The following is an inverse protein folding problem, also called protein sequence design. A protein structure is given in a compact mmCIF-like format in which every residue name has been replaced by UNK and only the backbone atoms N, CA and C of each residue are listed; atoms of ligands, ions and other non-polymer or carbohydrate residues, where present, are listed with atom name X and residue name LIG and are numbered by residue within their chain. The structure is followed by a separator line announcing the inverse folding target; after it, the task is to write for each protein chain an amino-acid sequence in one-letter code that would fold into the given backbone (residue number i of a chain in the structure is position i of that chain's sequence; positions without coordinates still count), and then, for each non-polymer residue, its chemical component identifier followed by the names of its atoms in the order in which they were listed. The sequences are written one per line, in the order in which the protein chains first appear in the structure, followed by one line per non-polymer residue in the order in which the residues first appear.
data_IF_978457056699
#
_entry.id   IF_978457056699
#
_cell.length_a   1.000
_cell.length_b   1.000
_cell.length_c   1.000
_cell.angle_alpha   90.00
_cell.angle_beta   90.00
_cell.angle_gamma   90.00
#
_symmetry.space_group_name_H-M   'P 1'
#
loop_
_entity.id
_entity.type
_entity.pdbx_description
1 polymer ?
#
# COMPACT_ATOMS: atom_id res chain seq x y z
N UNK A 1 -53.57 -26.02 -0.02
CA UNK A 1 -52.01 -26.74 0.22
C UNK A 1 -50.83 -26.13 -0.74
N UNK A 2 -50.31 -25.59 -0.44
CA UNK A 2 -49.44 -24.60 -0.58
C UNK A 2 -47.82 -24.54 0.41
N UNK A 3 -46.87 -25.05 -0.27
CA UNK A 3 -45.82 -25.38 0.04
C UNK A 3 -44.86 -24.11 -0.03
N UNK A 4 -44.47 -23.38 1.28
CA UNK A 4 -43.53 -22.69 0.88
C UNK A 4 -42.17 -23.20 1.58
N UNK A 5 -41.28 -22.97 0.45
CA UNK A 5 -39.86 -23.37 0.38
C UNK A 5 -39.18 -22.05 1.16
N UNK A 6 -38.78 -22.44 1.91
CA UNK A 6 -38.08 -21.28 2.89
C UNK A 6 -36.22 -21.65 2.42
N UNK A 7 -36.22 -20.61 1.74
CA UNK A 7 -34.81 -20.68 0.80
C UNK A 7 -33.72 -20.10 2.12
N UNK A 8 -32.64 -21.00 2.66
CA UNK A 8 -31.94 -20.47 3.65
C UNK A 8 -30.97 -19.76 2.31
N UNK A 9 -31.21 -18.08 2.83
CA UNK A 9 -30.03 -17.46 2.17
C UNK A 9 -28.55 -17.41 3.30
N UNK A 10 -27.68 -18.91 2.70
CA UNK A 10 -26.49 -18.26 3.29
C UNK A 10 -25.95 -17.36 2.78
N UNK A 11 -25.47 -16.00 3.87
CA UNK A 11 -25.56 -14.66 3.68
C UNK A 11 -23.37 -15.25 3.93
N UNK A 12 -22.67 -15.56 2.38
CA UNK A 12 -21.25 -15.17 2.19
C UNK A 12 -21.11 -13.94 3.30
N UNK A 13 -20.44 -14.58 4.63
CA UNK A 13 -19.67 -13.12 4.44
C UNK A 13 -18.56 -13.19 4.75
N UNK A 14 -17.51 -12.42 4.06
CA UNK A 14 -16.47 -11.83 3.77
C UNK A 14 -16.05 -12.27 5.20
N UNK A 15 -14.55 -12.69 4.98
CA UNK A 15 -13.33 -13.57 6.23
C UNK A 15 -13.27 -12.53 7.11
N UNK A 16 -13.67 -12.35 8.41
CA UNK A 16 -13.15 -11.82 9.72
C UNK A 16 -11.63 -11.87 9.55
N UNK A 17 -11.08 -11.11 9.64
CA UNK A 17 -9.77 -10.62 10.01
C UNK A 17 -9.82 -10.74 11.31
N UNK A 18 -9.08 -12.15 11.64
CA UNK A 18 -9.48 -12.76 13.44
C UNK A 18 -7.92 -12.99 13.78
N UNK A 19 -7.47 -11.90 15.01
CA UNK A 19 -6.26 -11.83 15.63
C UNK A 19 -6.66 -13.50 16.33
N UNK A 20 -5.73 -13.64 16.16
CA UNK A 20 -5.38 -15.40 16.29
C UNK A 20 -4.98 -15.55 17.68
N UNK A 21 -3.94 -14.50 18.31
CA UNK A 21 -3.89 -14.72 19.99
C UNK A 21 -3.70 -13.14 20.44
N UNK A 22 -4.01 -12.71 21.75
CA UNK A 22 -3.69 -11.57 22.75
C UNK A 22 -2.67 -12.28 23.47
N UNK A 23 -1.81 -11.52 23.63
CA UNK A 23 -0.68 -11.52 24.52
C UNK A 23 -0.56 -10.68 25.90
N UNK A 24 -1.10 -10.85 26.97
CA UNK A 24 -0.54 -9.83 27.59
C UNK A 24 0.40 -9.51 29.29
N UNK A 25 0.79 -8.78 29.29
CA UNK A 25 1.96 -8.84 30.02
C UNK A 25 2.03 -9.46 31.51
N UNK A 26 1.00 -9.99 31.84
CA UNK A 26 1.39 -10.71 32.91
C UNK A 26 1.26 -12.04 32.42
N UNK A 27 1.76 -12.56 31.53
CA UNK A 27 2.17 -13.89 30.51
C UNK A 27 1.13 -14.68 30.18
N UNK A 28 0.13 -14.64 30.55
CA UNK A 28 -1.27 -14.80 29.91
C UNK A 28 -1.53 -14.89 28.36
N UNK A 29 -1.88 -15.86 27.67
CA UNK A 29 -2.75 -15.87 25.94
C UNK A 29 -3.62 -16.38 26.14
N UNK A 30 -4.22 -15.37 25.50
CA UNK A 30 -5.64 -15.64 24.97
C UNK A 30 -5.77 -15.84 23.49
N UNK A 31 -6.45 -17.25 23.05
CA UNK A 31 -6.58 -17.39 21.96
C UNK A 31 -8.19 -16.35 21.34
N UNK A 32 -7.94 -15.46 20.63
CA UNK A 32 -9.49 -14.58 20.36
C UNK A 32 -10.13 -15.15 19.00
N UNK A 33 -11.40 -15.02 18.99
CA UNK A 33 -11.56 -15.80 17.84
C UNK A 33 -12.47 -14.25 16.87
N UNK A 34 -12.46 -12.92 18.01
CA UNK A 34 -13.42 -11.83 17.38
C UNK A 34 -12.42 -10.82 18.18
N UNK A 35 -12.39 -9.54 17.55
CA UNK A 35 -11.60 -8.48 18.05
C UNK A 35 -12.38 -7.12 17.78
N UNK A 36 -12.51 -6.66 18.75
CA UNK A 36 -13.49 -5.03 18.65
C UNK A 36 -12.56 -4.13 19.86
N UNK A 37 -11.94 -2.90 19.67
CA UNK A 37 -11.51 -2.10 20.15
C UNK A 37 -12.44 -0.93 20.71
N UNK A 38 -12.80 -1.20 21.69
CA UNK A 38 -13.95 0.78 22.48
C UNK A 38 -12.58 1.43 23.13
N UNK A 39 -12.42 2.09 22.74
CA UNK A 39 -11.27 3.37 23.21
C UNK A 39 -9.99 2.77 23.96
N UNK A 40 -9.78 2.69 25.06
CA UNK A 40 -8.48 2.15 26.12
C UNK A 40 -8.99 0.83 25.95
N UNK A 41 -10.03 -0.22 25.72
CA UNK A 41 -10.07 -1.41 26.19
C UNK A 41 -9.75 -2.13 24.36
N UNK A 42 -9.82 -3.32 24.94
CA UNK A 42 -9.79 -4.58 23.32
C UNK A 42 -10.83 -5.81 24.22
N UNK A 43 -11.73 -5.55 23.23
CA UNK A 43 -12.89 -6.95 23.42
C UNK A 43 -12.09 -7.52 22.98
N UNK A 44 -12.34 -8.86 23.33
CA UNK A 44 -11.93 -10.47 22.18
C UNK A 44 -12.83 -11.33 23.05
N UNK A 45 -13.73 -12.40 21.97
CA UNK A 45 -14.03 -13.78 22.44
C UNK A 45 -12.94 -14.72 22.69
N UNK A 46 -12.45 -14.94 23.93
CA UNK A 46 -11.63 -15.56 24.34
C UNK A 46 -12.78 -17.10 24.66
N UNK A 47 -11.89 -18.34 24.31
CA UNK A 47 -12.26 -20.01 24.43
C UNK A 47 -11.86 -20.24 25.48
N UNK A 48 -12.60 -20.76 27.02
CA UNK A 48 -11.97 -20.93 28.59
C UNK A 48 -11.88 -22.52 28.20
N UNK A 49 -11.28 -23.64 29.17
CA UNK A 49 -10.65 -24.29 28.88
C UNK A 49 -12.00 -25.55 28.77
N UNK A 50 -13.53 -25.06 29.19
CA UNK A 50 -14.47 -26.11 29.01
C UNK A 50 -15.17 -25.53 27.55
N UNK A 51 -14.57 -24.83 26.60
CA UNK A 51 -14.66 -24.92 24.94
C UNK A 51 -15.97 -23.45 24.98
N UNK A 52 -16.35 -23.20 26.24
CA UNK A 52 -17.30 -22.09 26.09
C UNK A 52 -16.74 -20.79 25.68
N UNK A 53 -16.82 -19.54 25.19
CA UNK A 53 -16.43 -18.37 24.85
C UNK A 53 -17.44 -17.35 25.91
N UNK A 54 -15.99 -16.35 26.12
CA UNK A 54 -16.58 -15.32 27.13
C UNK A 54 -16.16 -14.32 26.44
N UNK A 55 -16.71 -13.03 26.66
CA UNK A 55 -16.52 -12.19 26.49
C UNK A 55 -15.45 -11.24 27.44
N UNK A 56 -14.07 -11.11 26.83
CA UNK A 56 -12.77 -10.76 27.73
C UNK A 56 -12.59 -8.84 27.38
N UNK A 57 -12.73 -8.46 28.55
CA UNK A 57 -12.70 -6.91 28.51
C UNK A 57 -11.33 -6.71 29.19
N UNK A 58 -9.76 -5.99 28.21
CA UNK A 58 -8.49 -6.12 28.39
C UNK A 58 -8.12 -4.33 28.63
N UNK A 59 -7.93 -3.19 29.12
CA UNK A 59 -6.94 -2.84 28.69
C UNK A 59 -6.06 -2.38 27.62
N UNK A 60 -5.56 -1.82 27.14
CA UNK A 60 -4.83 -1.97 25.91
C UNK A 60 -3.38 -1.45 27.11
N UNK A 61 -2.82 -0.86 28.24
CA UNK A 61 -1.93 -0.50 28.54
C UNK A 61 -1.63 -2.11 29.37
N UNK A 62 -2.55 -3.10 29.60
CA UNK A 62 -1.95 -4.66 30.24
C UNK A 62 -1.96 -5.67 28.43
N UNK A 63 -1.98 -5.46 27.39
CA UNK A 63 -1.54 -5.45 26.62
C UNK A 63 0.43 -5.66 26.09
N UNK A 64 0.69 -6.83 25.53
CA UNK A 64 1.64 -6.67 25.16
C UNK A 64 1.79 -6.78 23.40
N UNK A 65 1.29 -7.30 23.35
CA UNK A 65 0.90 -7.87 21.56
C UNK A 65 -0.47 -8.64 21.33
N UNK A 66 -0.95 -8.28 20.35
CA UNK A 66 -1.68 -8.86 19.12
C UNK A 66 -1.12 -9.57 17.96
N UNK A 67 -1.52 -10.89 18.09
CA UNK A 67 -0.93 -11.92 16.67
C UNK A 67 -2.21 -11.84 16.24
N UNK A 68 -2.15 -10.82 14.97
CA UNK A 68 -2.74 -11.01 13.90
C UNK A 68 -2.64 -12.20 13.10
N UNK A 69 -3.54 -13.11 12.97
CA UNK A 69 -3.59 -14.32 11.64
C UNK A 69 -3.07 -13.75 10.57
N UNK A 70 -2.53 -14.90 9.51
CA UNK A 70 -2.43 -14.48 8.28
C UNK A 70 -3.59 -14.15 7.41
N UNK A 71 -2.85 -12.80 6.57
CA UNK A 71 -4.11 -11.98 5.91
C UNK A 71 -4.37 -12.37 4.25
N UNK A 72 -4.87 -13.27 3.74
CA UNK A 72 -4.89 -13.96 2.26
C UNK A 72 -4.45 -12.89 1.29
N UNK A 73 -5.24 -11.74 1.69
CA UNK A 73 -5.65 -10.72 0.71
C UNK A 73 -4.34 -9.29 1.07
N UNK A 74 -3.23 -9.89 2.27
CA UNK A 74 -1.97 -9.25 1.95
C UNK A 74 -1.05 -10.26 1.53
N UNK A 75 -1.13 -11.21 1.39
CA UNK A 75 -0.48 -12.36 0.71
C UNK A 75 -0.26 -11.98 -0.87
N UNK A 76 -1.48 -12.27 -1.30
CA UNK A 76 -1.83 -11.44 -2.40
C UNK A 76 -1.41 -10.53 -2.84
N UNK A 77 -1.52 -9.15 -2.42
CA UNK A 77 -1.30 -8.05 -2.44
C UNK A 77 0.33 -7.32 -2.42
N UNK A 78 1.30 -8.59 -1.70
CA UNK A 78 2.68 -8.71 -1.91
C UNK A 78 2.56 -9.24 -3.34
N UNK A 79 2.07 -10.37 -3.58
CA UNK A 79 2.20 -10.72 -5.30
C UNK A 79 2.24 -10.16 -6.48
N UNK A 80 0.95 -9.09 -6.34
CA UNK A 80 0.71 -8.10 -7.26
C UNK A 80 1.80 -7.24 -6.94
N UNK A 81 2.20 -6.70 -6.39
CA UNK A 81 3.09 -5.81 -5.84
C UNK A 81 4.63 -6.10 -6.75
N UNK A 82 4.72 -7.29 -6.85
CA UNK A 82 6.16 -7.82 -7.47
C UNK A 82 5.89 -8.06 -8.72
N UNK A 83 4.95 -8.51 -9.21
CA UNK A 83 4.49 -7.95 -10.37
C UNK A 83 4.15 -6.67 -10.92
N UNK A 84 4.02 -5.84 -10.37
CA UNK A 84 3.83 -4.34 -10.40
C UNK A 84 2.92 -4.02 -11.10
N UNK A 85 1.48 -4.54 -10.41
CA UNK A 85 0.46 -4.38 -10.57
C UNK A 85 -0.60 -3.53 -9.07
N UNK A 86 -0.30 -2.43 -9.65
CA UNK A 86 -0.55 -1.09 -8.58
C UNK A 86 -2.15 -1.46 -7.97
N UNK A 87 -2.82 -1.52 -9.01
CA UNK A 87 -4.35 -1.54 -9.14
C UNK A 87 -4.89 -2.31 -8.12
N UNK A 88 -4.39 -3.36 -8.34
CA UNK A 88 -4.54 -4.97 -7.66
C UNK A 88 -4.04 -4.62 -6.19
N UNK A 89 -3.08 -4.35 -6.02
CA UNK A 89 -2.75 -3.71 -4.60
C UNK A 89 -3.53 -2.89 -3.71
N UNK A 90 -4.06 -1.95 -4.30
CA UNK A 90 -5.15 -0.99 -3.64
C UNK A 90 -6.34 -1.63 -3.56
N UNK A 91 -6.66 -2.50 -4.62
CA UNK A 91 -8.02 -3.56 -4.29
C UNK A 91 -8.04 -4.66 -2.96
N UNK A 92 -6.82 -5.42 -3.23
CA UNK A 92 -6.88 -5.75 -1.91
C UNK A 92 -6.47 -5.37 -0.56
N UNK A 93 -5.78 -4.13 -0.38
CA UNK A 93 -5.53 -3.78 0.74
C UNK A 93 -6.19 -2.71 1.63
N UNK A 94 -7.38 -2.75 0.65
CA UNK A 94 -8.87 -1.85 0.84
C UNK A 94 -9.39 -2.31 2.29
N UNK A 95 -9.42 -3.72 2.18
CA UNK A 95 -10.33 -3.74 3.20
C UNK A 95 -9.45 -3.91 4.50
N UNK A 96 -8.29 -4.45 4.49
CA UNK A 96 -7.30 -4.51 5.90
C UNK A 96 -7.48 -3.11 6.42
N UNK A 97 -6.78 -1.90 5.02
CA UNK A 97 -6.62 -0.46 5.89
C UNK A 97 -7.85 -0.60 6.27
N UNK A 98 -9.28 -0.48 6.15
CA UNK A 98 -10.27 0.14 6.88
C UNK A 98 -10.27 -0.49 7.99
N UNK A 99 -10.03 -2.08 8.40
CA UNK A 99 -9.61 -2.90 9.50
C UNK A 99 -8.62 -2.24 10.34
N UNK A 100 -7.38 -2.22 10.24
CA UNK A 100 -6.31 -1.56 11.09
C UNK A 100 -6.14 -0.33 11.13
N UNK A 101 -6.84 0.41 10.59
CA UNK A 101 -7.02 2.13 11.41
C UNK A 101 -7.67 1.92 12.90
N UNK A 102 -8.51 0.85 12.58
CA UNK A 102 -8.71 0.82 13.84
C UNK A 102 -7.92 0.74 15.20
N UNK A 103 -6.88 -0.38 14.55
CA UNK A 103 -6.19 -0.93 15.64
C UNK A 103 -4.71 -0.33 15.56
N UNK A 104 -4.90 0.85 14.87
CA UNK A 104 -3.36 1.08 14.87
C UNK A 104 -2.31 1.85 15.79
N UNK A 105 -2.93 1.63 17.19
CA UNK A 105 -2.74 1.95 18.38
C UNK A 105 -2.13 0.35 19.42
N UNK A 106 -2.85 -0.53 18.69
CA UNK A 106 -2.73 -1.70 19.10
C UNK A 106 -1.39 -2.49 18.97
N UNK A 107 -0.58 -2.77 19.93
CA UNK A 107 0.96 -3.24 19.93
C UNK A 107 0.86 -4.30 18.72
N UNK A 108 1.23 -4.78 17.33
CA UNK A 108 1.17 -6.02 16.91
C UNK A 108 0.12 -6.01 15.49
N UNK A 109 -0.46 -4.74 15.58
CA UNK A 109 -1.22 -4.33 14.27
C UNK A 109 -0.48 -4.21 12.69
N UNK A 110 -0.96 -4.45 11.93
CA UNK A 110 -0.23 -4.75 10.66
C UNK A 110 -0.48 -3.04 9.72
N UNK A 111 -1.11 -2.35 10.65
CA UNK A 111 -1.32 -0.84 9.83
C UNK A 111 -0.11 -0.98 9.07
N UNK A 112 1.14 -0.83 9.39
CA UNK A 112 2.52 -0.32 8.73
C UNK A 112 2.78 -1.29 7.66
N UNK A 113 2.39 -2.50 7.88
CA UNK A 113 2.37 -3.38 6.34
C UNK A 113 1.16 -3.21 5.53
N UNK A 114 0.58 -2.86 5.87
CA UNK A 114 -0.91 -2.79 4.32
C UNK A 114 -0.15 -1.25 3.95
N UNK A 115 0.04 -0.32 4.74
CA UNK A 115 0.64 1.21 4.06
C UNK A 115 2.24 0.93 2.85
N UNK A 116 3.00 -0.07 4.24
CA UNK A 116 3.95 -0.21 3.18
C UNK A 116 3.91 -0.56 1.21
N UNK A 117 2.63 -1.57 1.40
CA UNK A 117 2.46 -1.99 0.19
C UNK A 117 1.14 -0.69 -0.79
N UNK A 118 0.15 -0.04 0.05
CA UNK A 118 -0.48 1.28 -0.45
C UNK A 118 0.47 2.23 -1.18
N UNK A 119 1.16 2.72 -0.20
CA UNK A 119 1.91 3.84 -0.46
C UNK A 119 2.40 4.08 -1.92
N UNK A 120 3.08 2.84 -1.99
CA UNK A 120 3.99 2.46 -3.50
C UNK A 120 3.00 2.57 -4.54
N UNK A 121 1.90 2.00 -4.16
CA UNK A 121 0.40 1.51 -5.15
C UNK A 121 0.57 2.91 -5.65
N UNK A 122 -0.32 3.68 -4.41
CA UNK A 122 -1.17 5.07 -4.61
C UNK A 122 -0.46 6.41 -5.38
N UNK A 123 1.19 5.70 -5.30
CA UNK A 123 2.39 6.64 -5.99
C UNK A 123 1.88 7.02 -8.09
N UNK A 124 1.73 5.34 -8.04
CA UNK A 124 1.57 4.81 -9.51
C UNK A 124 0.54 4.63 -10.33
N UNK A 125 -0.88 4.67 -9.43
CA UNK A 125 -2.35 4.39 -9.43
C UNK A 125 -3.57 5.40 -8.80
N UNK A 126 -3.33 6.16 -8.10
CA UNK A 126 -3.63 7.04 -6.66
C UNK A 126 -4.39 7.90 -7.67
N UNK A 127 -5.44 7.85 -7.43
CA UNK A 127 -6.34 8.91 -8.17
C UNK A 127 -6.63 9.82 -6.93
N UNK A 128 -7.09 11.00 -7.20
CA UNK A 128 -7.48 12.24 -6.11
C UNK A 128 -8.55 11.86 -5.56
N UNK A 129 -9.26 11.24 -5.88
CA UNK A 129 -10.21 10.44 -4.59
C UNK A 129 -9.23 9.15 -3.94
N UNK A 130 -8.67 8.47 -4.35
CA UNK A 130 -7.78 7.57 -3.42
C UNK A 130 -6.87 8.16 -2.66
N UNK A 131 -6.31 9.04 -3.20
CA UNK A 131 -5.63 9.76 -2.16
C UNK A 131 -6.46 10.60 -1.35
N UNK A 132 -7.19 11.50 -1.19
CA UNK A 132 -8.28 11.45 -0.43
C UNK A 132 -8.79 11.21 0.94
N UNK A 133 -8.93 9.80 0.78
CA UNK A 133 -9.74 8.71 1.06
C UNK A 133 -8.35 8.29 2.35
N UNK A 134 -6.93 8.16 1.47
CA UNK A 134 -6.03 7.89 2.48
C UNK A 134 -5.85 9.34 3.16
N UNK A 135 -5.78 10.42 3.30
CA UNK A 135 -5.73 11.62 4.14
C UNK A 135 -6.53 11.44 4.92
N UNK A 136 -8.12 10.81 5.18
CA UNK A 136 -8.24 10.65 5.80
C UNK A 136 -8.75 9.59 6.61
N UNK A 137 -8.13 8.24 6.37
CA UNK A 137 -7.71 7.00 6.79
C UNK A 137 -6.57 7.27 7.92
N UNK A 138 -5.36 8.13 7.54
CA UNK A 138 -4.10 7.69 7.49
C UNK A 138 -3.93 8.39 9.35
N UNK A 139 -3.22 7.48 10.15
CA UNK A 139 -2.83 7.25 11.12
C UNK A 139 -1.58 6.92 11.35
N UNK A 140 -0.76 7.52 11.76
CA UNK A 140 0.75 7.88 12.23
C UNK A 140 1.70 6.62 12.82
N UNK A 141 2.02 6.00 11.42
CA UNK A 141 2.70 4.51 11.71
C UNK A 141 3.60 3.74 12.44
N UNK A 142 4.42 5.02 13.26
CA UNK A 142 5.88 5.14 13.85
C UNK A 142 6.55 4.63 12.75
N UNK A 143 7.02 4.22 11.65
CA UNK A 143 7.65 4.09 10.78
C UNK A 143 8.06 5.55 10.22
N UNK A 144 9.26 5.58 10.51
CA UNK A 144 9.84 7.71 10.18
C UNK A 144 9.67 7.80 8.35
N UNK A 145 9.67 6.62 7.52
CA UNK A 145 10.04 6.09 6.48
C UNK A 145 8.66 6.41 5.53
N UNK A 146 7.95 5.95 6.10
CA UNK A 146 6.47 5.60 5.29
C UNK A 146 5.48 6.51 5.91
N UNK A 147 5.35 7.47 6.90
CA UNK A 147 5.01 8.85 7.63
C UNK A 147 5.67 9.78 6.74
N UNK A 148 7.05 9.76 5.92
CA UNK A 148 7.26 10.67 5.20
C UNK A 148 7.15 9.96 3.63
N UNK A 149 7.01 9.34 3.43
CA UNK A 149 6.27 8.97 1.78
C UNK A 149 4.55 9.28 1.42
N UNK A 150 4.12 8.96 2.91
CA UNK A 150 2.93 10.05 3.23
C UNK A 150 3.03 11.30 2.75
N UNK A 151 3.70 11.83 3.57
CA UNK A 151 3.73 13.32 3.53
C UNK A 151 3.58 13.75 2.08
N UNK A 152 4.90 13.32 1.51
CA UNK A 152 5.04 13.48 -0.24
C UNK A 152 4.14 13.44 -1.04
N UNK A 153 3.77 12.36 -0.67
CA UNK A 153 2.72 12.20 -1.51
C UNK A 153 1.35 13.24 -1.40
N UNK A 154 1.04 13.44 -0.30
CA UNK A 154 -0.25 14.45 -0.29
C UNK A 154 0.42 16.13 -0.11
N UNK A 155 1.68 16.04 -0.08
CA UNK A 155 2.20 17.35 -0.59
C UNK A 155 2.17 18.07 -1.82
N UNK A 156 2.15 17.17 -2.36
CA UNK A 156 2.25 17.02 -3.82
C UNK A 156 0.53 17.95 -4.49
N UNK A 157 -0.37 17.60 -3.75
CA UNK A 157 -1.31 17.84 -3.64
C UNK A 157 -1.86 19.79 -2.97
N UNK A 158 -1.44 19.87 -1.91
CA UNK A 158 -1.49 21.06 -1.02
C UNK A 158 -0.40 21.91 -0.78
N UNK A 159 0.81 21.08 -1.40
CA UNK A 159 1.76 22.81 -1.19
C UNK A 159 2.72 21.85 -2.33
N UNK A 160 2.24 22.09 -3.35
CA UNK A 160 3.39 21.98 -4.98
C UNK A 160 4.73 22.16 -4.92
N UNK A 161 5.18 23.75 -4.40
CA UNK A 161 6.32 23.96 -4.26
C UNK A 161 7.32 23.65 -3.36
N UNK A 162 6.62 23.43 -1.87
CA UNK A 162 7.41 22.62 -0.95
C UNK A 162 7.56 21.02 -0.92
N UNK A 163 6.46 20.47 -1.61
CA UNK A 163 6.39 19.34 -2.19
C UNK A 163 7.71 18.99 -3.35
N UNK A 164 8.23 19.81 -4.10
CA UNK A 164 9.27 19.83 -5.13
C UNK A 164 10.47 19.93 -4.27
N UNK A 165 10.53 21.08 -3.26
CA UNK A 165 11.71 21.12 -2.28
C UNK A 165 12.36 19.90 -2.17
N UNK A 166 10.92 19.48 -1.05
CA UNK A 166 11.68 17.95 -0.33
C UNK A 166 11.80 16.93 -1.62
N UNK A 167 11.11 16.71 -2.30
CA UNK A 167 12.14 15.30 -3.58
C UNK A 167 13.19 15.57 -3.83
N UNK A 168 13.61 17.20 -4.62
CA UNK A 168 14.91 17.15 -4.58
C UNK A 168 15.96 17.04 -3.27
N UNK A 169 15.61 17.15 -2.16
CA UNK A 169 15.87 16.59 -1.39
C UNK A 169 16.47 15.57 -0.61
N UNK A 170 15.45 14.18 -0.98
CA UNK A 170 15.22 13.14 -0.93
C UNK A 170 15.73 12.22 -2.05
N UNK A 171 15.69 12.82 -3.37
CA UNK A 171 16.00 12.57 -4.40
C UNK A 171 17.36 12.18 -4.64
N UNK A 172 18.36 11.81 -3.82
CA UNK A 172 19.66 11.85 -3.76
C UNK A 172 20.64 10.28 -4.94
N UNK A 173 21.23 10.23 -5.80
CA UNK A 173 22.03 9.15 -6.18
C UNK A 173 22.22 7.90 -5.40
N UNK A 174 21.71 6.83 -5.17
CA UNK A 174 21.67 5.76 -4.45
C UNK A 174 21.04 5.57 -3.61
N UNK A 175 19.78 6.84 -3.48
CA UNK A 175 18.81 6.98 -2.08
C UNK A 175 17.94 5.66 -2.24
N UNK A 176 18.11 4.72 -1.43
CA UNK A 176 17.08 3.03 -1.38
C UNK A 176 15.78 3.22 -0.87
N UNK A 177 15.23 4.38 -0.24
CA UNK A 177 14.31 4.21 0.60
C UNK A 177 13.00 4.50 -0.52
N UNK A 178 11.97 4.45 -0.22
CA UNK A 178 10.44 4.45 -0.96
C UNK A 178 9.89 5.81 -0.93
N UNK A 179 10.72 6.96 -0.15
CA UNK A 179 10.44 8.16 -0.17
C UNK A 179 11.25 8.41 -1.07
N UNK A 180 12.27 8.27 -1.59
CA UNK A 180 13.34 8.92 -2.87
C UNK A 180 12.81 8.20 -3.80
N UNK A 181 12.50 6.85 -4.31
CA UNK A 181 11.83 6.22 -5.36
C UNK A 181 10.51 7.15 -5.53
N UNK A 182 9.46 7.75 -4.22
CA UNK A 182 8.51 8.51 -5.31
C UNK A 182 8.79 9.84 -5.53
N UNK A 183 9.94 10.36 -4.72
CA UNK A 183 10.01 12.13 -5.35
C UNK A 183 10.91 11.86 -6.49
N UNK A 184 11.91 10.48 -6.68
CA UNK A 184 12.43 10.78 -8.67
C UNK A 184 10.73 10.28 -9.02
N UNK A 185 9.83 9.09 -8.95
CA UNK A 185 8.83 9.07 -9.73
C UNK A 185 7.93 10.67 -9.97
N UNK A 186 8.05 11.39 -9.47
CA UNK A 186 7.24 12.77 -9.04
C UNK A 186 8.41 14.18 -10.10
N UNK A 187 9.59 14.40 -9.67
CA UNK A 187 10.52 15.24 -10.48
C UNK A 187 10.27 14.70 -11.96
N UNK A 188 10.39 13.45 -12.03
CA UNK A 188 10.10 12.95 -13.28
C UNK A 188 8.93 13.51 -14.35
N UNK A 189 7.89 12.92 -13.39
CA UNK A 189 6.87 13.75 -14.02
C UNK A 189 6.65 15.02 -13.86
N UNK A 190 7.13 15.99 -13.14
CA UNK A 190 7.53 17.50 -13.22
C UNK A 190 8.05 17.98 -14.33
N UNK A 191 9.35 17.09 -14.91
CA UNK A 191 10.21 17.70 -15.92
C UNK A 191 10.04 17.26 -17.26
N UNK A 192 8.82 16.18 -17.32
CA UNK A 192 8.08 16.11 -18.52
C UNK A 192 7.36 17.13 -18.80
N UNK A 193 5.90 17.34 -17.72
CA UNK A 193 5.31 18.53 -18.01
C UNK A 193 6.02 19.90 -18.59
N UNK A 194 7.07 20.16 -18.17
CA UNK A 194 8.05 21.06 -17.75
C UNK A 194 8.90 21.27 -19.59
N UNK A 195 8.86 19.78 -20.06
CA UNK A 195 9.25 19.55 -21.45
C UNK A 195 10.81 19.45 -21.47
N UNK A 196 11.34 19.46 -20.09
CA UNK A 196 12.79 18.95 -20.19
C UNK A 196 13.31 17.35 -20.24
N UNK A 197 12.82 17.06 -21.41
CA UNK A 197 13.37 15.37 -21.83
C UNK A 197 14.61 14.69 -20.96
N UNK A 198 15.74 14.97 -21.37
CA UNK A 198 17.08 14.73 -20.74
C UNK A 198 16.85 15.13 -18.97
N UNK A 199 16.04 15.67 -18.24
CA UNK A 199 15.52 15.84 -16.36
C UNK A 199 15.07 14.63 -16.24
N UNK A 200 13.58 14.49 -16.94
CA UNK A 200 12.37 13.83 -16.97
C UNK A 200 13.02 11.90 -17.24
N UNK A 201 13.75 11.98 -18.05
CA UNK A 201 14.58 10.48 -18.53
C UNK A 201 15.35 10.14 -17.12
N UNK A 202 16.27 11.31 -16.76
CA UNK A 202 17.46 10.99 -15.85
C UNK A 202 16.64 10.60 -14.52
N UNK A 203 15.69 11.25 -14.01
CA UNK A 203 15.08 11.11 -13.08
C UNK A 203 14.07 10.03 -12.87
N UNK A 204 13.29 9.44 -13.74
CA UNK A 204 12.47 8.06 -14.35
C UNK A 204 13.54 6.96 -14.06
N UNK A 205 14.51 6.86 -14.50
CA UNK A 205 15.29 5.99 -14.76
C UNK A 205 16.54 5.92 -13.06
N UNK A 206 16.46 6.83 -12.67
CA UNK A 206 16.78 6.63 -10.88
C UNK A 206 16.09 6.18 -10.10
N UNK A 207 14.84 5.84 -10.07
CA UNK A 207 14.03 4.50 -9.45
C UNK A 207 15.05 3.59 -9.33
N UNK A 208 15.08 3.09 -8.27
CA UNK A 208 16.11 1.46 -8.16
C UNK A 208 14.98 0.54 -8.57
N UNK A 209 15.65 -0.59 -9.00
CA UNK A 209 14.40 -1.62 -9.71
C UNK A 209 15.12 -2.78 -8.40
N UNK A 210 15.99 -2.97 -7.50
CA UNK A 210 16.48 -3.92 -6.70
C UNK A 210 15.76 -3.99 -4.90
N UNK A 211 15.15 -2.50 -5.06
CA UNK A 211 14.75 -1.87 -3.66
C UNK A 211 13.29 -2.59 -3.78
N UNK A 212 13.11 -3.60 -3.17
CA UNK A 212 11.67 -4.12 -2.74
C UNK A 212 10.58 -3.12 -2.91
N UNK A 213 10.76 -2.12 -1.87
CA UNK A 213 9.67 -0.92 -1.50
C UNK A 213 9.49 0.27 -2.71
N UNK A 214 10.56 -0.43 -4.01
CA UNK A 214 10.29 0.75 -5.65
C UNK A 214 9.79 -0.12 -5.93
N UNK A 215 10.03 -1.66 -6.36
CA UNK A 215 9.55 -2.41 -7.42
C UNK A 215 8.01 -1.62 -7.99
N UNK A 216 7.37 -2.05 -7.08
CA UNK A 216 5.74 -1.52 -7.84
C UNK A 216 6.09 0.06 -8.33
N UNK A 217 7.08 0.72 -8.39
CA UNK A 217 6.67 2.26 -8.65
C UNK A 217 7.42 2.40 -10.21
N UNK A 218 8.29 0.75 -10.56
CA UNK A 218 9.23 0.73 -11.93
C UNK A 218 8.37 0.69 -13.03
N UNK A 219 6.92 -0.25 -13.08
CA UNK A 219 6.69 -0.10 -14.85
C UNK A 219 6.30 1.48 -15.00
N UNK A 220 5.83 2.55 -13.90
CA UNK A 220 5.90 4.09 -14.31
C UNK A 220 6.08 4.59 -14.48
N UNK A 221 8.03 3.99 -13.88
CA UNK A 221 9.30 5.19 -14.09
C UNK A 221 9.53 4.71 -15.67
N UNK A 222 9.65 3.27 -16.23
CA UNK A 222 9.67 3.27 -17.16
C UNK A 222 9.21 3.12 -18.59
N UNK A 223 7.51 3.17 -17.97
CA UNK A 223 6.90 4.14 -18.97
C UNK A 223 7.28 5.74 -19.09
N UNK A 224 6.87 6.69 -18.12
CA UNK A 224 7.56 7.68 -18.52
C UNK A 224 8.68 8.29 -18.91
N UNK A 225 10.03 7.26 -18.50
CA UNK A 225 11.17 7.02 -19.59
C UNK A 225 10.94 7.48 -20.93
N UNK A 226 10.08 6.19 -21.03
CA UNK A 226 9.52 5.88 -22.94
C UNK A 226 8.92 7.13 -23.04
N UNK A 227 7.87 7.40 -22.33
CA UNK A 227 7.39 8.86 -23.17
C UNK A 227 8.13 9.93 -23.18
N UNK A 228 9.33 10.35 -22.54
CA UNK A 228 10.36 11.11 -22.51
C UNK A 228 11.34 11.12 -23.99
N UNK A 229 11.34 9.83 -24.27
CA UNK A 229 12.21 9.15 -25.23
C UNK A 229 11.54 9.54 -26.37
N UNK A 230 10.40 9.58 -26.27
CA UNK A 230 9.54 9.61 -27.72
C UNK A 230 9.19 11.51 -28.20
N UNK A 231 9.01 11.51 -26.94
CA UNK A 231 8.97 13.22 -27.23
C UNK A 231 10.63 13.82 -27.19
N UNK A 232 11.26 13.63 -26.86
CA UNK A 232 12.88 14.05 -27.41
C UNK A 232 13.22 13.58 -28.92
N UNK A 233 12.05 12.25 -29.72
CA UNK A 233 12.76 11.68 -30.91
C UNK A 233 13.41 10.92 -31.06
N UNK A 234 13.56 10.00 -30.26
CA UNK A 234 14.22 8.74 -29.20
C UNK A 234 13.80 7.32 -29.53
N UNK A 235 12.83 7.65 -30.76
CA UNK A 235 11.77 6.41 -31.12
C UNK A 235 12.25 4.99 -30.37
N UNK A 236 13.52 4.74 -30.96
CA UNK A 236 13.94 3.54 -30.81
C UNK A 236 14.52 2.83 -29.16
N UNK A 237 14.87 3.67 -28.78
CA UNK A 237 14.93 3.55 -27.64
C UNK A 237 13.68 3.59 -26.89
N UNK A 238 12.63 4.04 -26.87
CA UNK A 238 11.16 4.02 -26.56
C UNK A 238 10.76 2.89 -26.81
N UNK A 239 11.08 2.36 -27.79
CA UNK A 239 10.19 0.88 -27.72
C UNK A 239 11.53 -0.16 -27.52
N UNK A 240 12.63 0.15 -27.05
CA UNK A 240 13.29 -0.86 -26.32
C UNK A 240 12.74 -1.09 -24.62
N UNK A 241 12.25 0.27 -24.11
CA UNK A 241 12.10 0.16 -22.59
C UNK A 241 10.30 -0.48 -22.44
N UNK A 242 9.63 -0.10 -24.03
CA UNK A 242 8.66 -0.76 -24.06
C UNK A 242 8.43 -2.12 -23.93
N UNK A 243 9.61 -2.86 -24.33
CA UNK A 243 9.68 -4.39 -24.32
C UNK A 243 9.91 -4.59 -23.09
N UNK A 244 11.00 -4.05 -22.58
CA UNK A 244 11.25 -4.54 -21.34
C UNK A 244 9.92 -4.49 -20.31
N UNK A 245 9.80 -3.29 -20.46
CA UNK A 245 8.18 -3.66 -19.84
C UNK A 245 6.88 -4.44 -19.94
N UNK A 246 6.90 -4.80 -20.81
CA UNK A 246 6.29 -6.09 -21.46
C UNK A 246 6.78 -7.61 -21.13
N UNK A 247 7.77 -7.38 -20.82
CA UNK A 247 8.67 -9.01 -20.59
C UNK A 247 8.76 -9.34 -19.15
N UNK A 248 9.02 -7.92 -18.37
CA UNK A 248 9.22 -7.98 -16.76
C UNK A 248 8.13 -7.49 -16.01
N UNK A 249 7.21 -7.08 -16.56
CA UNK A 249 5.71 -6.21 -15.77
C UNK A 249 4.98 -6.66 -16.94
N UNK A 250 4.12 -8.03 -16.94
CA UNK A 250 3.19 -8.34 -17.93
C UNK A 250 1.77 -7.91 -17.91
N UNK A 251 1.64 -7.75 -16.81
CA UNK A 251 0.21 -6.86 -15.85
C UNK A 251 0.13 -5.24 -16.07
N UNK A 252 1.29 -4.54 -16.84
CA UNK A 252 1.54 -3.02 -16.92
C UNK A 252 1.10 -2.52 -17.95
N UNK A 253 1.11 -3.57 -18.77
CA UNK A 253 1.48 -3.82 -20.22
C UNK A 253 0.42 -2.52 -21.25
N UNK A 254 -0.52 -2.92 -20.71
CA UNK A 254 -1.89 -1.75 -21.16
C UNK A 254 -1.45 -0.31 -21.85
N UNK A 255 -0.78 0.02 -21.10
CA UNK A 255 -0.33 1.64 -20.92
C UNK A 255 1.07 1.86 -22.28
N UNK A 256 2.19 0.62 -22.01
CA UNK A 256 3.22 0.52 -22.92
C UNK A 256 3.32 0.39 -24.20
N UNK A 257 1.65 -0.35 -24.57
CA UNK A 257 1.28 -0.55 -26.16
C UNK A 257 0.74 0.32 -26.68
N UNK A 258 0.22 1.92 -25.86
CA UNK A 258 -0.21 3.09 -26.09
C UNK A 258 0.60 3.91 -26.77
N UNK A 259 1.68 3.65 -25.99
CA UNK A 259 2.99 4.33 -26.77
C UNK A 259 3.58 4.51 -27.89
N UNK A 260 3.35 3.31 -28.34
CA UNK A 260 3.87 2.78 -29.55
C UNK A 260 2.96 3.05 -30.84
N UNK A 261 1.96 3.38 -31.07
CA UNK A 261 0.83 3.74 -32.14
C UNK A 261 1.14 5.10 -32.38
#
# INVERSE_FOLDING_TARGET
MNRFRLCVLTLFVPGFLCAESVFLKDGKIHSAKELRKEGNFLLFKSQGQDGTFSDTVTPLNQIERVEFGDLPALAEARQMARQGDAVGVLEKTAAPAAFFRSFSDVPGNQWSEVMRLRLPALAVAGTEATLSELQSLWTNTGDTELDTAYRLLLAAKNDPAGAHTAWKALSQPGASSLAAGISWLELGKEALLAKQWNTAIRAFLSVEVFVPGQRLLQPKALLGAAEAFVRKGEKAKAAALAEDIKTEYPTSTADASALLK
#
